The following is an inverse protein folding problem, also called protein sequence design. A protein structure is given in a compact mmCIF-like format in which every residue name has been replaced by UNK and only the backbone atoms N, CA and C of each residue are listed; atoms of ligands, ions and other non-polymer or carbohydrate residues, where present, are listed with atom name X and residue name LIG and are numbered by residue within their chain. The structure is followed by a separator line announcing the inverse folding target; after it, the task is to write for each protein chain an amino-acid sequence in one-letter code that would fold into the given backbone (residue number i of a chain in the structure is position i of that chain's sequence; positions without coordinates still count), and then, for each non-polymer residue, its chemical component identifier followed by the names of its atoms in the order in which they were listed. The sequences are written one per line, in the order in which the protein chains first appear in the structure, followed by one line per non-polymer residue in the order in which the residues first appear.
data_IF_521916248339
#
_entry.id   IF_521916248339
#
_cell.length_a   1.000
_cell.length_b   1.000
_cell.length_c   1.000
_cell.angle_alpha   90.00
_cell.angle_beta   90.00
_cell.angle_gamma   90.00
#
_symmetry.space_group_name_H-M   'P 1'
#
loop_
_entity.id
_entity.type
_entity.pdbx_description
1 polymer ?
#
# COMPACT_ATOMS: atom_id res chain seq x y z
N UNK A 1 2.60 -35.18 4.98
CA UNK A 1 3.20 -34.30 5.22
C UNK A 1 2.45 -32.78 5.42
N UNK A 2 2.63 -32.56 6.74
CA UNK A 2 2.13 -31.54 7.32
C UNK A 2 2.35 -30.27 6.75
N UNK A 3 2.40 -29.73 5.81
CA UNK A 3 2.21 -28.31 5.07
C UNK A 3 2.23 -27.27 6.18
N UNK A 4 3.08 -27.11 6.87
CA UNK A 4 3.55 -25.95 8.01
C UNK A 4 3.12 -24.19 7.48
N UNK A 5 2.07 -23.74 6.93
CA UNK A 5 1.75 -22.43 6.37
C UNK A 5 2.71 -22.33 7.06
N UNK A 6 3.88 -21.35 7.83
CA UNK A 6 3.38 -19.82 8.26
C UNK A 6 3.34 -18.43 7.96
N UNK A 7 2.45 -18.46 9.13
CA UNK A 7 1.82 -16.56 8.43
C UNK A 7 2.65 -16.05 8.95
N UNK A 8 3.09 -15.05 7.89
CA UNK A 8 3.80 -14.52 7.58
C UNK A 8 3.23 -12.86 7.88
N UNK A 9 3.35 -12.43 9.40
CA UNK A 9 2.88 -10.99 9.33
C UNK A 9 3.94 -10.00 9.39
N UNK A 10 3.56 -8.82 8.67
CA UNK A 10 4.38 -7.82 8.02
C UNK A 10 3.80 -6.69 8.06
N UNK A 11 3.97 -5.72 8.99
CA UNK A 11 3.79 -4.39 9.31
C UNK A 11 4.47 -3.59 8.39
N UNK A 12 3.37 -2.55 7.99
CA UNK A 12 3.73 -1.81 6.97
C UNK A 12 2.91 -0.51 7.19
N UNK A 13 4.55 0.38 7.33
CA UNK A 13 4.20 2.00 7.73
C UNK A 13 3.51 2.38 6.52
N UNK A 14 2.50 3.34 7.02
CA UNK A 14 1.42 4.31 6.56
C UNK A 14 2.02 5.36 7.23
N UNK A 15 1.69 6.63 6.34
CA UNK A 15 1.96 8.33 6.35
C UNK A 15 0.40 8.80 6.23
N UNK A 16 -0.16 9.82 6.63
CA UNK A 16 -1.39 10.09 6.76
C UNK A 16 -1.04 11.74 6.61
N UNK A 17 -1.64 12.20 5.73
CA UNK A 17 -0.93 13.68 5.03
C UNK A 17 -2.47 14.25 5.18
N UNK A 18 -2.98 15.63 5.81
CA UNK A 18 -4.10 16.26 5.45
C UNK A 18 -4.42 17.39 4.46
N UNK A 19 -4.80 18.07 3.52
CA UNK A 19 -4.73 19.05 2.99
C UNK A 19 -5.59 20.07 3.57
N UNK A 20 -5.43 21.32 2.84
CA UNK A 20 -6.14 22.37 3.39
C UNK A 20 -7.56 22.44 3.61
N UNK A 21 -8.07 21.23 2.31
CA UNK A 21 -9.89 21.38 2.21
C UNK A 21 -10.46 20.10 2.50
N UNK A 22 -9.43 19.26 3.71
CA UNK A 22 -9.38 18.51 4.54
C UNK A 22 -9.65 17.12 4.08
N UNK A 23 -8.95 16.85 2.72
CA UNK A 23 -8.99 15.29 2.05
C UNK A 23 -7.58 15.00 2.83
N UNK A 24 -7.33 14.02 3.65
CA UNK A 24 -6.83 12.34 3.68
C UNK A 24 -5.97 12.18 2.61
N UNK A 25 -4.30 12.30 2.47
CA UNK A 25 -4.11 11.10 1.96
C UNK A 25 -3.37 10.35 3.06
N UNK A 26 -3.28 9.33 2.15
CA UNK A 26 -2.35 8.09 2.63
C UNK A 26 -1.56 7.14 1.76
N UNK A 27 -0.02 7.27 2.06
CA UNK A 27 1.05 6.60 1.34
C UNK A 27 1.53 5.69 1.95
N UNK A 28 1.92 4.38 1.55
CA UNK A 28 2.86 3.21 1.68
C UNK A 28 4.21 3.21 0.96
N UNK A 29 5.12 3.81 1.68
CA UNK A 29 6.22 4.02 0.77
C UNK A 29 6.75 2.73 0.27
N UNK A 30 6.80 1.66 0.74
CA UNK A 30 7.12 0.02 1.14
C UNK A 30 6.70 -0.76 -0.15
N UNK A 31 5.56 -0.15 -0.48
CA UNK A 31 4.47 -0.60 -1.76
C UNK A 31 4.21 -0.33 -2.44
N UNK A 32 4.65 1.37 -2.61
CA UNK A 32 3.96 2.12 -3.21
C UNK A 32 2.86 2.50 -3.74
N UNK A 33 1.93 2.21 -2.34
CA UNK A 33 0.41 2.13 -2.38
C UNK A 33 0.01 3.47 -1.63
N UNK A 34 -0.87 4.01 -2.51
CA UNK A 34 -1.44 5.48 -2.46
C UNK A 34 -2.83 5.36 -2.14
N UNK A 35 -3.54 5.81 -1.29
CA UNK A 35 -5.31 6.23 -1.27
C UNK A 35 -5.21 7.23 -0.57
N UNK A 36 -6.80 7.82 -0.88
CA UNK A 36 -7.34 9.52 -0.47
C UNK A 36 -8.47 9.68 0.24
N UNK A 37 -9.01 9.47 1.14
CA UNK A 37 -10.42 9.87 1.50
C UNK A 37 -10.32 11.16 2.42
N UNK A 38 -12.10 11.47 3.12
CA UNK A 38 -12.61 12.60 3.78
C UNK A 38 -12.43 11.93 5.04
N UNK A 39 -12.54 11.20 5.76
CA UNK A 39 -12.60 10.48 6.92
C UNK A 39 -11.23 9.63 6.95
N UNK A 40 -10.63 9.35 8.51
CA UNK A 40 -9.54 9.15 8.88
C UNK A 40 -10.04 6.74 8.60
N UNK A 41 -11.06 6.87 9.12
CA UNK A 41 -11.70 5.58 8.41
C UNK A 41 -11.96 5.32 7.09
N UNK A 42 -12.40 6.07 6.10
CA UNK A 42 -12.37 5.94 4.99
C UNK A 42 -10.91 5.81 4.24
N UNK A 43 -10.06 6.94 4.54
CA UNK A 43 -8.62 6.34 3.46
C UNK A 43 -8.04 4.99 4.81
N UNK A 44 -8.10 4.83 5.99
CA UNK A 44 -7.32 3.79 6.46
C UNK A 44 -8.23 2.24 5.70
N UNK A 45 -9.63 2.28 5.11
CA UNK A 45 -9.72 0.86 4.21
C UNK A 45 -9.22 0.65 2.87
N UNK A 46 -9.20 2.36 2.64
CA UNK A 46 -8.58 2.75 1.16
C UNK A 46 -7.38 2.11 1.04
N UNK A 47 -5.84 2.66 1.97
CA UNK A 47 -5.33 2.53 1.67
C UNK A 47 -5.00 0.61 2.10
N UNK A 48 -5.60 0.34 3.23
CA UNK A 48 -5.60 -1.08 3.25
C UNK A 48 -5.84 -2.22 2.46
N UNK A 49 -6.89 -1.73 1.04
CA UNK A 49 -7.74 -2.55 0.03
C UNK A 49 -5.99 -2.13 -0.83
N UNK A 50 -5.52 -0.77 -0.94
CA UNK A 50 -4.54 -1.01 -2.07
C UNK A 50 -3.23 -1.80 -1.54
N UNK A 51 -3.05 -2.12 -0.20
CA UNK A 51 -1.73 -2.96 0.35
C UNK A 51 -1.93 -4.16 0.11
N UNK A 52 -3.32 -4.56 0.05
CA UNK A 52 -3.62 -6.02 -0.10
C UNK A 52 -3.66 -6.67 -1.42
N UNK A 53 -4.26 -5.31 -2.67
CA UNK A 53 -3.73 -5.80 -4.09
C UNK A 53 -2.21 -5.61 -4.29
N UNK A 54 -1.26 -4.69 -3.99
CA UNK A 54 0.16 -4.83 -4.15
C UNK A 54 0.95 -6.02 -3.47
N UNK A 55 0.55 -6.59 -2.42
CA UNK A 55 0.84 -7.90 -1.66
C UNK A 55 0.11 -8.54 -2.53
N UNK A 56 -0.57 -9.23 -3.16
CA UNK A 56 -1.45 -10.25 -3.82
C UNK A 56 -0.07 -10.20 -5.09
N UNK A 57 -0.23 -9.02 -6.01
CA UNK A 57 0.45 -8.75 -7.16
C UNK A 57 2.15 -9.38 -6.67
N UNK A 58 2.12 -8.52 -5.66
CA UNK A 58 4.31 -9.26 -5.36
C UNK A 58 4.54 -10.73 -5.29
N UNK A 59 3.00 -11.51 -4.39
CA UNK A 59 2.93 -13.06 -4.06
C UNK A 59 2.93 -14.12 -5.39
N UNK A 60 2.19 -13.32 -6.66
CA UNK A 60 1.73 -14.30 -7.75
C UNK A 60 2.91 -13.63 -8.79
N UNK A 61 3.49 -12.65 -8.73
CA UNK A 61 4.32 -12.74 -9.27
C UNK A 61 6.15 -12.13 -8.86
N UNK A 62 6.84 -13.59 -8.71
CA UNK A 62 8.21 -13.75 -8.82
C UNK A 62 9.27 -12.43 -9.03
N UNK A 63 9.01 -11.72 -10.25
CA UNK A 63 9.39 -11.69 -11.09
C UNK A 63 8.82 -9.41 -10.91
N UNK A 64 7.84 -9.21 -10.03
CA UNK A 64 7.65 -7.98 -9.75
C UNK A 64 9.21 -6.71 -9.15
N UNK A 65 9.82 -6.92 -10.16
CA UNK A 65 10.81 -5.42 -9.93
C UNK A 65 9.47 -4.39 -9.88
N UNK A 66 9.63 -3.55 -8.96
CA UNK A 66 8.98 -1.92 -9.17
C UNK A 66 9.88 -1.08 -10.12
N UNK A 67 9.17 -1.73 -11.12
CA UNK A 67 9.86 -0.54 -12.13
C UNK A 67 8.94 0.58 -12.98
N UNK A 68 7.83 0.75 -11.86
CA UNK A 68 7.36 2.59 -12.21
C UNK A 68 7.57 3.42 -10.73
N UNK A 69 9.27 3.54 -11.13
CA UNK A 69 9.49 4.78 -10.60
C UNK A 69 9.35 5.23 -11.97
N UNK A 70 8.08 6.17 -12.19
CA UNK A 70 7.83 6.76 -13.15
C UNK A 70 8.61 8.25 -12.98
N UNK A 71 9.54 8.34 -13.31
CA UNK A 71 10.34 10.04 -13.12
C UNK A 71 9.80 10.88 -13.79
N UNK A 72 8.73 11.98 -12.63
CA UNK A 72 8.73 12.77 -13.10
C UNK A 72 9.68 13.76 -12.83
N UNK A 73 10.26 14.01 -13.84
CA UNK A 73 11.61 15.15 -14.02
C UNK A 73 11.21 15.93 -15.16
N UNK A 74 10.54 16.93 -14.74
CA UNK A 74 10.51 18.13 -15.57
C UNK A 74 10.14 19.61 -14.43
#
# INVERSE_FOLDING_TARGET
MQHSTSTISKTYKVILDKDENGIIFARCDELHANAEGRTEEEVKTNINEAIELMVEDLVKDKDYSLKFIRRYSD
#
